data_IF_850958671218
#
_entry.id   IF_850958671218
#
_cell.length_a   1.000
_cell.length_b   1.000
_cell.length_c   1.000
_cell.angle_alpha   90.00
_cell.angle_beta   90.00
_cell.angle_gamma   90.00
#
_symmetry.space_group_name_H-M   'P 1'
#
loop_
_entity.id
_entity.type
_entity.pdbx_description
1 polymer ?
#
# COMPACT_ATOMS: atom_id res chain seq x y z
N UNK A 1 -27.32 4.77 -41.95
CA UNK A 1 -26.11 4.28 -42.73
C UNK A 1 -25.36 6.06 -42.31
N UNK A 2 -25.24 7.39 -42.67
CA UNK A 2 -24.26 8.22 -42.56
C UNK A 2 -24.46 8.74 -41.22
N UNK A 3 -25.14 8.76 -40.08
CA UNK A 3 -24.88 8.94 -39.11
C UNK A 3 -24.05 8.10 -38.22
N UNK A 4 -23.82 7.03 -38.92
CA UNK A 4 -23.37 5.61 -38.06
C UNK A 4 -22.00 5.76 -38.12
N UNK A 5 -21.21 5.82 -39.60
CA UNK A 5 -20.34 6.63 -39.64
C UNK A 5 -19.05 7.62 -39.29
N UNK A 6 -20.44 8.72 -39.08
CA UNK A 6 -19.51 10.13 -38.78
C UNK A 6 -19.46 9.49 -37.18
N UNK A 7 -20.25 8.59 -36.28
CA UNK A 7 -20.05 8.29 -35.01
C UNK A 7 -18.40 7.43 -34.77
N UNK A 8 -18.54 7.08 -35.91
CA UNK A 8 -16.99 5.94 -35.83
C UNK A 8 -16.10 6.65 -36.17
N UNK A 9 -15.80 7.72 -36.60
CA UNK A 9 -14.75 8.68 -37.04
C UNK A 9 -14.62 9.53 -36.12
N UNK A 10 -15.90 10.09 -35.32
CA UNK A 10 -15.73 10.96 -34.09
C UNK A 10 -15.31 10.17 -32.81
N UNK A 11 -14.82 8.82 -32.78
CA UNK A 11 -14.24 8.30 -31.88
C UNK A 11 -12.65 7.77 -32.46
N UNK A 12 -12.80 7.87 -33.71
CA UNK A 12 -11.09 7.96 -33.96
C UNK A 12 -10.39 9.33 -34.13
N UNK A 13 -10.73 10.16 -33.26
CA UNK A 13 -10.19 11.29 -33.58
C UNK A 13 -9.87 11.74 -31.41
N UNK A 14 -9.48 10.64 -30.97
CA UNK A 14 -8.89 10.90 -29.52
C UNK A 14 -6.99 11.33 -29.99
N UNK A 15 -6.76 12.09 -30.20
CA UNK A 15 -5.82 12.56 -30.42
C UNK A 15 -5.26 12.05 -29.05
N UNK A 16 -4.33 11.18 -29.38
CA UNK A 16 -3.08 10.67 -28.80
C UNK A 16 -2.02 11.93 -28.50
N UNK A 17 -2.06 12.95 -27.19
CA UNK A 17 -1.37 13.66 -26.69
C UNK A 17 0.00 12.43 -26.43
N UNK A 18 1.26 13.30 -27.37
CA UNK A 18 2.33 12.56 -26.80
C UNK A 18 2.65 13.22 -26.00
N UNK A 19 2.46 13.11 -24.78
CA UNK A 19 3.10 13.78 -23.55
C UNK A 19 4.74 13.62 -23.73
N UNK A 20 5.25 14.61 -23.04
CA UNK A 20 6.70 14.44 -22.82
C UNK A 20 6.38 13.25 -21.69
N UNK A 21 8.14 12.45 -22.20
CA UNK A 21 7.95 11.12 -21.15
C UNK A 21 8.19 12.18 -19.65
N UNK A 22 7.73 11.22 -18.74
CA UNK A 22 8.00 11.90 -17.43
C UNK A 22 9.60 11.56 -17.23
N UNK A 23 10.56 12.30 -17.06
CA UNK A 23 11.99 12.22 -17.36
C UNK A 23 11.96 11.16 -16.07
N UNK A 24 12.37 10.13 -16.02
CA UNK A 24 12.46 8.93 -15.38
C UNK A 24 14.21 9.13 -14.80
N UNK A 25 14.08 9.35 -13.34
CA UNK A 25 14.78 9.20 -12.12
C UNK A 25 15.33 7.60 -12.18
N UNK A 26 16.35 7.56 -12.76
CA UNK A 26 16.71 6.04 -12.46
C UNK A 26 17.04 5.57 -11.14
N UNK A 27 17.65 6.76 -10.10
CA UNK A 27 17.71 6.34 -9.09
C UNK A 27 16.58 6.57 -8.41
N UNK A 28 16.26 6.99 -8.36
CA UNK A 28 14.96 7.09 -7.71
C UNK A 28 13.80 5.71 -8.28
N UNK A 29 13.89 5.58 -9.36
CA UNK A 29 13.54 4.39 -9.65
C UNK A 29 13.83 2.97 -8.64
N UNK A 30 14.99 2.66 -9.16
CA UNK A 30 15.85 1.91 -8.05
C UNK A 30 16.17 2.01 -6.66
N UNK A 31 16.06 3.13 -6.09
CA UNK A 31 15.65 3.24 -4.48
C UNK A 31 14.16 2.78 -4.58
N UNK A 32 13.19 2.85 -5.15
CA UNK A 32 11.87 2.40 -4.60
C UNK A 32 11.86 1.08 -4.77
N UNK A 33 12.49 0.35 -5.96
CA UNK A 33 12.32 -1.17 -6.15
C UNK A 33 12.83 -1.47 -5.01
N UNK A 34 14.40 -1.07 -4.73
CA UNK A 34 15.15 -1.93 -3.40
C UNK A 34 13.76 -1.60 -1.90
N UNK A 35 13.51 -0.52 -1.63
CA UNK A 35 12.64 -0.14 -0.35
C UNK A 35 11.81 -0.86 -0.83
N UNK A 36 10.54 -1.39 -1.95
CA UNK A 36 9.75 -2.42 -1.95
C UNK A 36 10.04 -3.95 -1.34
N UNK A 37 11.11 -4.03 -1.89
CA UNK A 37 11.77 -5.27 -1.32
C UNK A 37 11.97 -5.16 0.51
N UNK A 38 12.37 -4.66 0.58
CA UNK A 38 12.65 -4.48 2.20
C UNK A 38 11.55 -4.05 2.84
N UNK A 39 10.09 -3.35 2.62
CA UNK A 39 8.86 -3.66 2.72
C UNK A 39 8.33 -4.69 2.78
N UNK A 40 8.21 -5.42 1.80
CA UNK A 40 7.81 -7.40 1.63
C UNK A 40 8.77 -7.94 2.48
N UNK A 41 9.51 -7.74 2.88
CA UNK A 41 10.51 -9.00 4.00
C UNK A 41 9.78 -8.52 5.61
N UNK A 42 8.29 -7.33 5.60
CA UNK A 42 7.78 -7.10 6.65
C UNK A 42 6.81 -8.58 6.61
N UNK A 43 6.36 -8.66 5.52
CA UNK A 43 5.41 -9.57 5.75
C UNK A 43 6.09 -10.73 5.49
N UNK A 44 6.80 -11.22 4.75
CA UNK A 44 7.46 -12.50 4.78
C UNK A 44 9.05 -12.26 4.99
N UNK A 45 9.73 -13.00 6.13
CA UNK A 45 9.22 -13.48 6.94
C UNK A 45 8.94 -12.64 7.95
N UNK A 46 8.71 -11.32 8.31
CA UNK A 46 8.92 -10.61 9.55
C UNK A 46 7.70 -10.80 10.25
N UNK A 47 6.09 -10.66 9.69
CA UNK A 47 5.16 -11.47 10.81
C UNK A 47 4.98 -13.04 10.99
N UNK A 48 5.61 -13.46 9.96
CA UNK A 48 5.67 -14.85 10.48
C UNK A 48 6.49 -15.67 11.51
N UNK A 49 7.75 -14.81 11.63
CA UNK A 49 8.74 -14.91 12.77
C UNK A 49 8.30 -14.36 14.08
N UNK A 50 7.71 -13.35 13.87
CA UNK A 50 7.09 -12.66 14.90
C UNK A 50 5.85 -13.20 15.54
N UNK A 51 4.57 -13.29 14.69
CA UNK A 51 3.66 -14.32 14.85
C UNK A 51 3.90 -16.04 15.34
N UNK A 52 4.77 -16.07 14.88
CA UNK A 52 5.30 -17.30 14.68
C UNK A 52 5.65 -17.90 16.37
N UNK A 53 6.74 -16.96 16.78
CA UNK A 53 7.55 -16.90 18.14
C UNK A 53 6.99 -17.39 19.51
N UNK A 54 5.37 -16.29 19.30
CA UNK A 54 4.51 -16.06 20.12
C UNK A 54 3.36 -17.61 20.21
N UNK A 55 3.15 -17.79 18.87
CA UNK A 55 2.00 -19.14 19.05
C UNK A 55 2.44 -20.22 20.03
N UNK A 56 2.14 -21.60 20.23
CA UNK A 56 2.68 -22.93 20.44
C UNK A 56 3.73 -23.75 19.72
N UNK A 57 4.86 -23.99 19.54
CA UNK A 57 5.10 -25.37 18.45
C UNK A 57 5.14 -25.61 17.63
N UNK A 58 3.45 -26.52 17.35
CA UNK A 58 2.59 -27.25 16.95
C UNK A 58 1.96 -26.60 16.38
N UNK A 59 1.57 -25.24 16.28
CA UNK A 59 1.07 -24.16 14.99
C UNK A 59 1.88 -23.51 14.61
N UNK A 60 3.43 -23.48 14.60
CA UNK A 60 4.37 -22.53 14.24
C UNK A 60 3.95 -22.57 12.79
N UNK A 61 4.50 -24.33 11.99
CA UNK A 61 3.83 -24.05 10.66
C UNK A 61 2.84 -23.84 10.11
N UNK A 62 1.66 -23.76 10.61
CA UNK A 62 0.47 -23.66 10.69
C UNK A 62 0.80 -22.15 10.05
N UNK A 63 0.67 -20.95 10.83
CA UNK A 63 1.18 -19.84 11.15
C UNK A 63 2.04 -19.63 9.94
N UNK A 64 3.18 -20.03 9.79
CA UNK A 64 4.24 -19.75 8.40
C UNK A 64 3.24 -19.95 6.86
N UNK A 65 2.65 -21.09 7.00
CA UNK A 65 2.01 -21.52 5.65
C UNK A 65 0.94 -20.73 5.33
N UNK A 66 -0.06 -20.33 6.20
CA UNK A 66 -0.90 -19.05 5.90
C UNK A 66 -0.15 -18.01 6.15
N UNK A 67 0.49 -17.78 6.43
CA UNK A 67 1.11 -15.95 5.90
C UNK A 67 1.17 -16.01 4.40
N UNK A 68 2.53 -17.23 3.79
CA UNK A 68 2.52 -17.26 2.59
C UNK A 68 1.04 -17.44 1.92
N UNK A 69 0.30 -18.16 2.06
CA UNK A 69 -1.38 -18.20 1.22
C UNK A 69 -2.03 -16.92 1.29
N UNK A 70 -1.83 -16.09 2.52
CA UNK A 70 -2.70 -14.80 2.55
C UNK A 70 -1.87 -13.63 1.85
N UNK A 71 -0.35 -13.59 1.64
CA UNK A 71 0.43 -12.73 1.20
C UNK A 71 0.28 -13.03 -0.38
N UNK A 72 0.22 -14.19 -0.63
CA UNK A 72 -0.16 -14.85 -2.18
C UNK A 72 -1.10 -14.34 -2.59
N UNK A 73 -2.16 -14.84 -1.90
CA UNK A 73 -3.56 -14.54 -2.60
C UNK A 73 -4.04 -12.99 -2.72
N UNK A 74 -3.83 -11.98 -1.56
CA UNK A 74 -3.23 -11.09 -1.36
C UNK A 74 -2.71 -10.55 -2.46
N UNK A 75 -1.62 -10.75 -2.76
CA UNK A 75 -0.65 -10.19 -4.04
C UNK A 75 -1.73 -10.02 -5.53
N UNK A 76 -2.37 -11.57 -5.25
CA UNK A 76 -3.06 -11.27 -6.58
C UNK A 76 -3.98 -10.52 -6.46
N UNK A 77 -4.76 -10.34 -5.91
CA UNK A 77 -5.99 -9.33 -5.68
C UNK A 77 -5.89 -8.05 -5.86
N UNK A 78 -4.55 -7.40 -5.26
CA UNK A 78 -4.02 -6.69 -5.31
C UNK A 78 -3.77 -5.60 -6.79
N UNK A 79 -2.96 -7.25 -7.76
CA UNK A 79 -2.83 -6.31 -8.73
C UNK A 79 -4.08 -6.72 -9.75
N UNK A 80 -4.73 -7.40 -9.56
CA UNK A 80 -5.94 -7.25 -10.43
C UNK A 80 -7.11 -6.63 -10.45
N UNK A 81 -7.45 -6.22 -9.07
CA UNK A 81 -8.67 -5.47 -8.21
C UNK A 81 -7.84 -4.16 -7.53
N UNK A 82 -6.93 -3.92 -6.36
CA UNK A 82 -6.44 -3.56 -5.40
C UNK A 82 -5.82 -2.31 -6.02
N UNK A 83 -4.91 -2.38 -6.95
CA UNK A 83 -3.82 -1.28 -7.38
C UNK A 83 -5.57 0.09 -8.00
N UNK A 84 -5.99 -0.75 -8.94
CA UNK A 84 -7.01 0.34 -9.88
C UNK A 84 -8.37 0.77 -8.85
N UNK A 85 -8.54 0.12 -7.46
CA UNK A 85 -9.58 0.40 -6.36
C UNK A 85 -8.97 1.72 -5.70
N UNK A 86 -7.51 1.80 -5.59
CA UNK A 86 -6.85 2.62 -4.44
C UNK A 86 -6.12 3.66 -5.09
N UNK A 87 -5.32 3.43 -6.36
CA UNK A 87 -4.32 4.68 -7.12
C UNK A 87 -5.21 5.23 -8.43
N UNK A 88 -6.43 4.95 -8.86
CA UNK A 88 -7.12 5.30 -9.57
C UNK A 88 -7.72 7.04 -9.40
N UNK A 89 -7.12 7.65 -9.94
CA UNK A 89 -7.46 9.31 -10.65
C UNK A 89 -8.59 9.66 -10.68
N UNK A 90 -9.29 8.64 -11.23
CA UNK A 90 -10.61 9.15 -12.39
C UNK A 90 -11.46 9.52 -11.07
N UNK A 91 -11.98 10.90 -11.51
CA UNK A 91 -12.77 12.25 -11.03
C UNK A 91 -12.17 12.31 -9.69
N UNK A 92 -10.87 12.78 -9.47
CA UNK A 92 -10.88 13.50 -8.90
C UNK A 92 -10.46 15.20 -9.62
N UNK A 93 -11.72 15.90 -8.68
CA UNK A 93 -12.76 17.55 -9.58
C UNK A 93 -11.66 18.26 -8.21
N UNK A 94 -10.90 19.41 -8.76
CA UNK A 94 -10.24 20.22 -8.22
C UNK A 94 -11.71 21.17 -7.01
N UNK A 95 -11.16 21.44 -5.60
CA UNK A 95 -12.02 21.92 -5.04
C UNK A 95 -13.17 21.33 -4.65
N UNK A 96 -13.67 20.09 -5.09
CA UNK A 96 -14.34 19.30 -4.30
C UNK A 96 -14.12 18.00 -3.46
N UNK A 97 -14.51 17.07 -2.01
CA UNK A 97 -14.21 16.48 -1.60
C UNK A 97 -14.71 14.94 -2.25
N UNK A 98 -14.67 14.33 -2.95
CA UNK A 98 -14.67 13.08 -3.71
C UNK A 98 -14.03 11.97 -2.80
N UNK A 99 -15.00 10.94 -2.76
CA UNK A 99 -13.74 9.85 -1.87
C UNK A 99 -12.62 9.33 -2.58
N UNK A 100 -12.43 9.77 -3.74
CA UNK A 100 -11.36 9.50 -4.28
C UNK A 100 -10.08 10.53 -3.62
N UNK A 101 -10.53 11.78 -3.06
CA UNK A 101 -9.68 12.34 -2.07
C UNK A 101 -9.43 12.41 -1.14
N UNK A 102 -9.85 10.66 -0.43
CA UNK A 102 -9.60 10.17 1.25
C UNK A 102 -8.31 9.22 0.67
N UNK A 103 -8.16 8.82 -0.38
CA UNK A 103 -7.86 7.78 -0.28
C UNK A 103 -6.22 7.87 -1.29
N UNK A 104 -4.95 8.17 -0.40
CA UNK A 104 -4.53 8.56 -1.21
C UNK A 104 -2.96 9.56 -0.37
N UNK A 105 -2.62 8.75 0.99
CA UNK A 105 -1.53 9.25 1.59
C UNK A 105 -0.81 8.57 2.70
N UNK A 106 0.71 8.46 3.09
CA UNK A 106 1.13 8.06 4.15
C UNK A 106 0.70 7.70 5.28
N UNK A 107 -0.09 9.07 5.64
CA UNK A 107 -0.29 9.27 6.90
C UNK A 107 -2.19 8.56 7.15
N UNK A 108 -2.30 7.98 6.20
CA UNK A 108 -3.14 7.13 6.44
C UNK A 108 -2.78 5.49 6.22
N UNK A 109 -2.00 5.10 5.74
CA UNK A 109 -1.07 4.48 6.16
C UNK A 109 -1.18 3.71 7.18
N UNK A 110 -0.72 4.38 8.24
CA UNK A 110 -0.36 4.11 9.53
C UNK A 110 -1.64 3.66 10.51
N UNK A 111 -2.71 4.66 9.42
CA UNK A 111 -4.15 4.44 10.05
C UNK A 111 -4.99 3.23 9.58
N UNK A 112 -4.91 3.35 8.54
CA UNK A 112 -5.64 2.51 7.74
C UNK A 112 -4.92 0.94 7.63
N UNK A 113 -3.46 1.23 7.97
CA UNK A 113 -3.19 -0.18 8.49
C UNK A 113 -3.64 -0.85 10.01
N UNK A 114 -2.17 -0.20 10.76
CA UNK A 114 -2.82 -0.99 11.95
C UNK A 114 -3.84 -0.57 12.57
N UNK A 115 -4.65 1.12 12.42
CA UNK A 115 -6.02 0.88 13.39
C UNK A 115 -7.16 -0.16 12.26
N UNK A 116 -6.88 -0.25 11.13
CA UNK A 116 -8.20 -1.39 10.21
C UNK A 116 -7.67 -2.75 10.77
N UNK A 117 -6.45 -3.04 10.91
CA UNK A 117 -6.14 -4.21 10.73
C UNK A 117 -5.93 -4.96 12.10
N UNK A 118 -6.05 -4.05 13.41
CA UNK A 118 -5.87 -3.82 14.92
C UNK A 118 -7.71 -4.37 15.08
N UNK A 119 -8.83 -3.52 14.46
CA UNK A 119 -10.24 -3.48 14.53
C UNK A 119 -10.28 -4.87 13.60
N UNK A 120 -9.91 -5.70 13.02
CA UNK A 120 -10.48 -6.60 12.39
C UNK A 120 -9.86 -7.64 13.30
N UNK A 121 -7.92 -7.49 13.74
CA UNK A 121 -8.27 -8.69 14.46
C UNK A 121 -8.50 -8.80 15.91
N UNK A 122 -9.22 -7.74 16.34
CA UNK A 122 -10.15 -7.63 17.38
C UNK A 122 -11.33 -8.23 17.29
N UNK A 123 -12.12 -7.78 16.11
CA UNK A 123 -13.23 -8.79 15.82
C UNK A 123 -13.43 -10.09 15.81
N UNK A 124 -11.96 -10.32 14.81
CA UNK A 124 -11.46 -12.12 14.67
C UNK A 124 -11.68 -12.92 15.94
N UNK A 125 -10.81 -11.84 17.11
CA UNK A 125 -10.62 -12.47 18.65
C UNK A 125 -11.89 -12.95 19.50
N UNK A 126 -12.80 -11.65 19.28
CA UNK A 126 -13.95 -11.79 19.75
C UNK A 126 -15.01 -12.93 18.94
N UNK A 127 -15.39 -12.98 17.91
CA UNK A 127 -15.46 -13.98 17.11
C UNK A 127 -15.20 -15.74 17.11
N UNK A 128 -13.93 -15.64 17.78
CA UNK A 128 -12.99 -16.83 17.46
C UNK A 128 -13.04 -17.92 19.20
N UNK A 129 -13.42 -16.75 19.93
CA UNK A 129 -13.51 -17.11 21.29
C UNK A 129 -11.98 -16.97 22.36
N UNK A 130 -11.91 -17.04 22.98
CA UNK A 130 -10.96 -17.34 24.27
C UNK A 130 -10.14 -18.75 23.91
N UNK A 131 -9.08 -18.77 24.03
CA UNK A 131 -8.07 -19.93 24.24
C UNK A 131 -8.49 -20.98 25.31
N UNK A 132 -8.70 -22.33 25.12
CA UNK A 132 -8.85 -23.23 25.97
C UNK A 132 -7.60 -23.06 27.44
N UNK A 133 -7.83 -22.97 28.90
CA UNK A 133 -6.81 -22.73 29.53
C UNK A 133 -6.43 -21.15 30.62
N UNK A 134 -7.01 -20.25 29.12
CA UNK A 134 -7.14 -19.06 29.65
C UNK A 134 -8.34 -18.64 30.76
N UNK A 135 -7.58 -17.70 31.56
CA UNK A 135 -6.59 -16.38 31.73
C UNK A 135 -5.92 -17.32 32.90
N UNK A 136 -6.14 -19.04 33.50
CA UNK A 136 -5.48 -19.61 34.71
C UNK A 136 -4.52 -20.43 34.44
N UNK A 137 -3.94 -20.47 32.93
CA UNK A 137 -2.28 -20.65 32.67
C UNK A 137 -1.85 -19.98 32.07
N UNK A 138 -0.38 -19.17 32.85
CA UNK A 138 0.44 -18.80 31.63
C UNK A 138 1.26 -18.92 30.74
N UNK A 139 0.70 -18.43 29.58
CA UNK A 139 1.20 -19.29 27.82
C UNK A 139 2.00 -17.84 27.58
N UNK A 140 3.37 -17.99 27.87
CA UNK A 140 4.72 -17.27 27.19
C UNK A 140 4.84 -17.78 26.00
N UNK A 141 5.87 -17.03 25.19
CA UNK A 141 6.03 -17.58 23.64
C UNK A 141 6.50 -18.80 23.74
N UNK A 142 6.70 -19.38 22.76
CA UNK A 142 7.47 -20.81 22.67
C UNK A 142 8.64 -20.30 22.51
N UNK A 143 9.12 -19.65 21.30
CA UNK A 143 10.85 -18.78 21.02
C UNK A 143 10.63 -17.28 21.35
N UNK A 144 10.99 -17.01 22.38
CA UNK A 144 11.30 -15.71 22.12
C UNK A 144 12.49 -14.93 21.33
N UNK A 145 13.58 -15.46 20.98
CA UNK A 145 14.24 -15.06 20.08
C UNK A 145 13.78 -14.95 18.39
N UNK A 146 12.71 -15.94 17.74
CA UNK A 146 12.03 -16.25 16.99
C UNK A 146 11.66 -14.26 16.76
N UNK A 147 10.28 -14.36 17.53
CA UNK A 147 9.51 -12.80 17.83
C UNK A 147 10.64 -11.47 17.80
N UNK A 148 12.03 -11.79 18.23
CA UNK A 148 12.92 -10.74 18.32
C UNK A 148 13.10 -10.47 17.14
N UNK A 149 13.30 -11.64 16.26
CA UNK A 149 13.97 -11.64 15.00
C UNK A 149 12.69 -10.87 14.07
N UNK A 150 11.88 -11.38 14.14
CA UNK A 150 10.26 -10.83 13.25
C UNK A 150 10.09 -9.22 14.05
N UNK A 151 10.32 -9.27 14.87
CA UNK A 151 10.36 -7.55 15.43
C UNK A 151 11.27 -6.36 14.70
N UNK A 152 12.43 -6.75 14.85
CA UNK A 152 13.78 -6.84 13.94
C UNK A 152 13.66 -6.12 12.53
N UNK A 153 13.05 -7.32 11.56
CA UNK A 153 12.68 -7.51 10.23
C UNK A 153 11.62 -6.14 9.74
N UNK A 154 10.44 -5.98 11.09
CA UNK A 154 9.21 -5.12 11.01
C UNK A 154 9.99 -3.71 11.37
N UNK A 155 10.63 -3.82 12.04
CA UNK A 155 11.67 -2.46 12.15
C UNK A 155 12.27 -1.86 11.22
N UNK A 156 12.68 -2.46 10.42
CA UNK A 156 13.47 -2.68 9.11
C UNK A 156 12.97 -1.52 8.37
N UNK A 157 11.91 -2.72 8.10
CA UNK A 157 10.67 -2.17 7.09
C UNK A 157 10.11 -0.84 7.85
N UNK A 158 9.67 -0.51 8.36
CA UNK A 158 9.52 0.89 8.66
C UNK A 158 10.62 1.78 8.93
N UNK A 159 11.67 1.66 9.21
CA UNK A 159 13.00 2.65 9.02
C UNK A 159 13.12 2.73 7.36
N UNK A 160 12.97 1.99 6.64
CA UNK A 160 12.77 2.69 4.82
C UNK A 160 12.14 3.26 4.85
N UNK A 161 10.84 3.01 5.25
CA UNK A 161 9.69 4.34 4.63
C UNK A 161 9.79 5.84 5.26
N UNK A 162 10.91 5.88 6.81
CA UNK A 162 11.06 6.51 7.19
C UNK A 162 12.30 6.95 6.38
N UNK A 163 13.27 6.33 6.00
CA UNK A 163 14.26 6.96 4.89
C UNK A 163 13.73 7.55 3.63
N UNK A 164 12.83 6.71 2.92
CA UNK A 164 12.22 7.14 2.26
C UNK A 164 11.57 8.86 1.92
N UNK A 165 11.48 8.56 2.63
CA UNK A 165 10.20 10.28 3.30
C UNK A 165 11.42 11.04 3.41
N UNK A 166 12.52 10.82 3.77
CA UNK A 166 13.91 11.73 3.77
C UNK A 166 14.71 12.39 3.24
N UNK A 167 14.67 11.16 1.64
CA UNK A 167 15.38 11.26 0.63
C UNK A 167 14.97 11.67 -0.83
N UNK A 168 13.34 11.25 -0.82
CA UNK A 168 12.63 11.50 -1.46
C UNK A 168 11.67 12.62 -1.72
N UNK A 169 11.20 12.34 -0.50
CA UNK A 169 10.02 13.39 0.41
C UNK A 169 8.79 13.31 -0.31
N UNK A 170 7.74 13.41 0.39
CA UNK A 170 6.11 12.71 0.30
C UNK A 170 5.62 13.87 -0.34
N UNK A 171 5.06 13.48 -1.63
CA UNK A 171 3.69 14.16 -1.94
C UNK A 171 4.79 15.58 -2.72
N UNK A 172 4.41 16.26 -3.94
CA UNK A 172 4.69 17.16 -4.66
C UNK A 172 4.60 18.50 -3.61
N UNK A 173 4.93 19.60 -3.41
CA UNK A 173 5.01 20.72 -2.16
C UNK A 173 3.69 21.29 -2.59
N UNK A 174 3.13 21.78 -1.47
CA UNK A 174 2.19 22.41 -0.97
C UNK A 174 2.12 23.56 -2.45
N UNK A 175 3.15 24.30 -2.81
CA UNK A 175 3.13 24.96 -3.78
C UNK A 175 2.88 24.44 -5.44
N UNK A 176 3.18 22.90 -5.67
CA UNK A 176 2.86 22.33 -6.73
C UNK A 176 1.39 21.52 -6.66
N UNK A 177 1.12 21.34 -5.61
CA UNK A 177 -0.66 21.49 -5.27
C UNK A 177 -1.38 22.48 -5.31
N UNK A 178 -0.63 23.98 -5.16
CA UNK A 178 -2.03 24.69 -5.29
C UNK A 178 -1.70 25.50 -6.97
N UNK A 179 -0.51 25.05 -7.25
CA UNK A 179 -0.13 24.97 -9.13
C UNK A 179 -0.79 24.48 -9.85
N UNK A 180 -1.09 23.48 -8.86
CA UNK A 180 -1.22 22.01 -10.25
C UNK A 180 -0.32 20.92 -10.41
N UNK A 181 -0.36 19.99 -10.58
CA UNK A 181 0.46 18.96 -10.30
C UNK A 181 1.26 18.83 -11.81
N UNK A 182 0.34 19.17 -12.83
CA UNK A 182 0.39 19.67 -14.29
C UNK A 182 1.46 20.69 -14.82
N UNK A 183 0.97 21.85 -14.03
CA UNK A 183 1.74 23.50 -14.05
C UNK A 183 3.41 22.77 -13.58
N UNK A 184 3.69 22.46 -12.26
CA UNK A 184 4.67 22.54 -11.74
C UNK A 184 5.58 21.50 -12.28
N UNK A 185 4.81 19.92 -12.87
CA UNK A 185 5.82 18.76 -13.32
C UNK A 185 5.75 18.95 -14.94
N UNK A 186 4.85 19.64 -15.64
CA UNK A 186 4.69 19.54 -17.06
C UNK A 186 4.33 21.02 -17.53
N UNK A 187 4.73 21.88 -16.62
CA UNK A 187 4.22 23.33 -17.46
C UNK A 187 3.44 23.64 -18.69
N UNK A 188 1.92 22.97 -18.01
CA UNK A 188 1.28 22.88 -18.47
C UNK A 188 -0.40 23.55 -18.28
N UNK A 189 -0.02 25.02 -18.68
CA UNK A 189 -1.63 25.48 -18.41
C UNK A 189 -2.92 25.10 -18.84
N UNK A 190 -4.10 24.84 -18.17
CA UNK A 190 -5.13 23.99 -18.83
C UNK A 190 -5.78 24.94 -19.48
N UNK A 191 -5.79 26.75 -18.71
CA UNK A 191 -5.99 27.79 -19.83
C UNK A 191 -5.28 28.99 -19.96
N UNK A 192 -5.06 29.55 -21.24
CA UNK A 192 -4.43 30.80 -21.23
C UNK A 192 -5.51 31.92 -21.18
N UNK A 193 -5.62 32.56 -20.21
CA UNK A 193 -6.05 34.17 -19.34
C UNK A 193 -5.15 34.97 -20.17
#
# INVERSE_FOLDING_TARGET
MKHLTLAVMLLALTTRAHAADPTLDTGNTAWMICAAMFVLMMCIPGLALFYGGMVRAKNFLSVFTQLFAVAGVIGILWVLFGYSLVVDTTGMVEGQLTINSFIGGLDKARTAVHINSGVAALAAALMLGKRKGYPQVAMPPHNLGFTLVGAGLLWVGWAILGAIKLTIGLRASREEEEQGLDLAEHNERAYNL
#
